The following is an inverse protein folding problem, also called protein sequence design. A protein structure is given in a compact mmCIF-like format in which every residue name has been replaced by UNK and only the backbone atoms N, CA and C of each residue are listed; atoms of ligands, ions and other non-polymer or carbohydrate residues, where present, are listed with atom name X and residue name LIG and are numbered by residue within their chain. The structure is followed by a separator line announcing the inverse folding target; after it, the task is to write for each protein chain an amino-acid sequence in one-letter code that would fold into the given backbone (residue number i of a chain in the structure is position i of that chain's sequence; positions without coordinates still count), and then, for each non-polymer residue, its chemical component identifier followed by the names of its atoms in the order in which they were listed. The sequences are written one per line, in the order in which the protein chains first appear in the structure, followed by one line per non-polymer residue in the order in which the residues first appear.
data_IF_238474629170
#
_entry.id   IF_238474629170
#
_cell.length_a   1.000
_cell.length_b   1.000
_cell.length_c   1.000
_cell.angle_alpha   90.00
_cell.angle_beta   90.00
_cell.angle_gamma   90.00
#
_symmetry.space_group_name_H-M   'P 1'
#
loop_
_entity.id
_entity.type
_entity.pdbx_description
1 polymer ?
#
# COMPACT_ATOMS: atom_id res chain seq x y z
N UNK A 1 9.53 -7.27 -14.12
CA UNK A 1 11.23 -6.39 -14.09
C UNK A 1 11.01 -5.99 -12.51
N UNK A 2 11.41 -5.72 -11.58
CA UNK A 2 11.59 -5.56 -9.94
C UNK A 2 10.44 -6.82 -9.10
N UNK A 3 11.29 -8.11 -9.34
CA UNK A 3 10.68 -9.12 -8.33
C UNK A 3 11.62 -8.93 -7.44
N UNK A 4 10.58 -8.65 -5.92
CA UNK A 4 11.49 -8.58 -4.46
C UNK A 4 11.96 -9.98 -4.77
N UNK A 5 13.40 -10.17 -3.70
CA UNK A 5 13.71 -11.25 -3.71
C UNK A 5 13.96 -11.41 -1.89
N UNK A 6 14.59 -12.47 -1.57
CA UNK A 6 14.48 -12.63 0.17
C UNK A 6 15.93 -12.12 -0.16
N UNK A 7 15.88 -11.21 1.41
CA UNK A 7 16.78 -10.49 1.56
C UNK A 7 16.79 -8.99 1.39
N UNK A 8 16.28 -8.73 0.00
CA UNK A 8 15.93 -7.37 0.14
C UNK A 8 15.38 -6.10 0.94
N UNK A 9 15.96 -5.06 0.85
CA UNK A 9 14.87 -4.17 1.40
C UNK A 9 14.33 -3.63 1.18
N UNK A 10 12.98 -3.00 1.31
CA UNK A 10 12.17 -2.22 0.28
C UNK A 10 11.71 -1.08 1.40
N UNK A 11 11.36 0.42 0.19
CA UNK A 11 10.30 1.38 0.94
C UNK A 11 9.34 1.35 0.53
N UNK A 12 8.46 1.04 1.32
CA UNK A 12 6.62 1.46 1.10
C UNK A 12 6.42 2.90 1.64
N UNK A 13 5.50 3.44 0.38
CA UNK A 13 4.79 5.11 0.78
C UNK A 13 3.38 4.64 0.19
N UNK A 14 2.76 5.05 1.15
CA UNK A 14 1.03 5.22 1.03
C UNK A 14 0.88 6.70 1.28
N UNK A 15 -0.11 7.05 0.51
CA UNK A 15 -0.74 8.63 0.50
C UNK A 15 -2.17 8.40 0.12
N UNK A 16 -2.73 8.55 1.35
CA UNK A 16 -3.92 8.87 1.37
C UNK A 16 -5.23 9.82 0.19
N UNK A 17 -5.64 8.98 0.09
CA UNK A 17 -6.30 9.81 -1.47
C UNK A 17 -7.56 10.65 -0.99
N UNK A 18 -8.67 10.41 -0.76
CA UNK A 18 -9.83 10.27 -0.07
C UNK A 18 -10.61 9.42 0.94
N UNK A 19 -11.59 9.68 1.52
CA UNK A 19 -12.33 9.13 2.39
C UNK A 19 -14.34 9.44 2.04
N UNK A 20 -14.91 8.16 1.50
CA UNK A 20 -16.01 7.64 1.29
C UNK A 20 -16.78 7.31 1.91
N UNK A 21 -17.58 7.86 2.85
CA UNK A 21 -18.45 6.95 4.19
C UNK A 21 -17.65 6.42 5.15
N UNK A 22 -17.42 4.84 5.04
CA UNK A 22 -16.49 4.38 5.79
C UNK A 22 -15.09 3.51 4.75
N UNK A 23 -15.09 3.63 4.05
CA UNK A 23 -14.17 3.73 3.01
C UNK A 23 -12.96 4.96 2.94
N UNK A 24 -11.61 4.53 3.19
CA UNK A 24 -10.45 5.02 3.19
C UNK A 24 -9.81 4.77 1.97
N UNK A 25 -9.33 5.64 0.53
CA UNK A 25 -8.75 5.11 -0.57
C UNK A 25 -7.51 5.46 -0.17
N UNK A 26 -6.61 5.17 -0.77
CA UNK A 26 -5.34 5.29 -1.16
C UNK A 26 -4.81 4.73 -2.19
N UNK A 27 -3.39 5.02 -2.48
CA UNK A 27 -2.12 5.00 -3.32
C UNK A 27 -0.97 4.85 -2.83
N UNK A 28 -0.49 3.54 -3.10
CA UNK A 28 0.76 3.15 -2.59
C UNK A 28 1.50 2.62 -3.36
N UNK A 29 2.68 2.71 -3.45
CA UNK A 29 4.00 2.28 -3.72
C UNK A 29 5.08 1.73 -3.75
N UNK A 30 5.96 0.45 -3.74
CA UNK A 30 6.59 -0.22 -2.76
C UNK A 30 7.94 -0.08 -3.95
N UNK A 31 8.89 0.10 -3.54
CA UNK A 31 10.49 0.38 -4.40
C UNK A 31 11.63 -0.34 -3.68
N UNK A 32 12.40 -1.02 -4.35
CA UNK A 32 13.52 -1.98 -4.60
C UNK A 32 14.47 -0.71 -4.76
N UNK A 33 15.57 -0.33 -3.79
CA UNK A 33 16.64 0.73 -4.92
C UNK A 33 16.13 2.10 -4.80
N UNK A 34 15.14 2.46 -4.63
CA UNK A 34 14.72 3.73 -5.12
C UNK A 34 13.86 3.32 -6.50
N UNK A 35 13.87 2.23 -6.86
CA UNK A 35 12.97 2.01 -7.95
C UNK A 35 11.87 1.13 -7.43
N UNK A 36 10.45 2.30 -8.64
CA UNK A 36 9.05 1.38 -8.30
C UNK A 36 8.89 0.18 -8.98
N UNK A 37 8.57 -0.65 -7.56
CA UNK A 37 8.40 -2.30 -8.01
C UNK A 37 7.05 -2.94 -8.07
N UNK A 38 5.98 -1.99 -7.20
CA UNK A 38 4.17 -1.95 -7.31
C UNK A 38 4.40 -0.92 -7.14
N UNK A 39 2.90 -0.51 -8.00
CA UNK A 39 2.10 0.71 -7.88
C UNK A 39 0.62 -0.16 -7.37
N UNK A 40 0.00 0.40 -6.28
CA UNK A 40 -1.41 -0.07 -6.14
C UNK A 40 -2.24 0.65 -5.43
N UNK A 41 -3.77 0.61 -6.04
CA UNK A 41 -4.53 1.53 -5.29
C UNK A 41 -5.29 0.73 -4.49
N UNK A 42 -5.78 0.69 -2.97
CA UNK A 42 -6.66 0.00 -2.24
C UNK A 42 -7.71 0.86 -1.27
N UNK A 43 -8.92 0.60 -0.70
CA UNK A 43 -9.58 0.92 -0.02
C UNK A 43 -9.81 0.43 1.19
N UNK A 44 -9.34 0.64 1.97
CA UNK A 44 -9.57 0.15 3.54
C UNK A 44 -11.01 0.45 4.67
N UNK A 45 -11.41 -0.15 5.04
CA UNK A 45 -12.93 0.22 6.18
C UNK A 45 -12.54 -0.65 7.43
N UNK A 46 -12.69 0.01 8.39
CA UNK A 46 -12.51 -0.15 9.43
C UNK A 46 -13.39 -1.19 10.24
N UNK A 47 -13.38 -2.61 10.41
CA UNK A 47 -14.70 -3.44 11.12
C UNK A 47 -14.42 -3.55 12.44
N UNK A 48 -15.08 -3.50 13.14
CA UNK A 48 -15.58 -3.87 14.68
C UNK A 48 -14.96 -4.90 14.94
N UNK A 49 -14.31 -6.04 15.21
CA UNK A 49 -14.94 -7.32 15.49
C UNK A 49 -15.42 -7.32 16.78
N UNK A 50 -16.65 -8.04 16.70
CA UNK A 50 -17.33 -8.31 17.91
C UNK A 50 -17.15 -9.95 18.78
N UNK A 51 -16.11 -10.02 19.50
CA UNK A 51 -15.91 -11.12 20.10
C UNK A 51 -17.22 -11.73 20.96
#
# INVERSE_FOLDING_TARGET
KGMVKPGDTVTIEVKHVETLQQFHFLTGSVRLDGKVVLSIRFALALVTQTV
#
